data_IF_832484501969
#
_entry.id   IF_832484501969
#
_cell.length_a   1.000
_cell.length_b   1.000
_cell.length_c   1.000
_cell.angle_alpha   90.00
_cell.angle_beta   90.00
_cell.angle_gamma   90.00
#
_symmetry.space_group_name_H-M   'P 1'
#
loop_
_entity.id
_entity.type
_entity.pdbx_description
1 polymer ?
#
# COMPACT_ATOMS: atom_id res chain seq x y z
N UNK A 1 -12.99 -12.73 1.27
CA UNK A 1 -12.05 -12.95 1.71
C UNK A 1 -12.24 -13.01 3.44
N UNK A 2 -11.78 -13.44 3.96
CA UNK A 2 -11.44 -13.62 5.75
C UNK A 2 -11.06 -12.34 5.97
N UNK A 3 -11.67 -11.22 6.10
CA UNK A 3 -10.51 -9.53 6.71
C UNK A 3 -9.87 -9.62 8.19
N UNK A 4 -8.63 -9.03 8.42
CA UNK A 4 -8.48 -9.46 9.80
C UNK A 4 -8.63 -8.64 10.56
N UNK A 5 -9.15 -9.40 12.06
CA UNK A 5 -10.05 -8.86 13.34
C UNK A 5 -8.71 -8.83 13.84
N UNK A 6 -8.70 -7.85 15.66
CA UNK A 6 -7.97 -7.34 16.16
C UNK A 6 -6.97 -8.50 16.50
N UNK A 7 -7.62 -9.56 17.23
CA UNK A 7 -6.89 -10.83 17.19
C UNK A 7 -5.71 -10.89 16.07
N UNK A 8 -6.37 -11.37 14.79
CA UNK A 8 -5.01 -11.85 13.94
C UNK A 8 -4.21 -10.39 13.33
N UNK A 9 -4.63 -9.16 13.41
CA UNK A 9 -3.83 -7.96 13.42
C UNK A 9 -2.99 -7.90 14.52
N UNK A 10 -2.93 -8.49 15.32
CA UNK A 10 -2.46 -8.99 16.74
C UNK A 10 -1.16 -10.20 16.73
N UNK A 11 -1.32 -11.04 15.91
CA UNK A 11 -0.83 -12.51 15.77
C UNK A 11 -0.12 -12.08 14.94
N UNK A 12 -0.15 -11.32 13.97
CA UNK A 12 0.99 -11.00 13.09
C UNK A 12 1.89 -9.98 13.35
N UNK A 13 1.67 -9.45 14.57
CA UNK A 13 3.10 -8.44 15.11
C UNK A 13 2.27 -6.68 14.71
N UNK A 14 1.27 -6.53 14.66
CA UNK A 14 0.79 -5.39 13.49
C UNK A 14 -0.43 -4.74 14.52
N UNK A 15 -0.24 -4.81 16.03
CA UNK A 15 -1.47 -4.39 16.80
C UNK A 15 -2.21 -2.90 16.37
N UNK A 16 -3.14 -2.76 16.78
CA UNK A 16 -3.88 -1.82 16.15
C UNK A 16 -4.54 -0.95 17.28
N UNK A 17 -4.82 0.28 17.68
CA UNK A 17 -5.06 0.86 19.12
C UNK A 17 -6.65 0.53 19.17
N UNK A 18 -7.53 0.35 18.20
CA UNK A 18 -8.49 0.35 18.02
C UNK A 18 -9.51 -1.06 18.55
N UNK A 19 -10.65 -0.71 19.92
CA UNK A 19 -11.60 -1.97 20.21
C UNK A 19 -11.98 -2.77 19.55
N UNK A 20 -12.69 -2.23 18.09
CA UNK A 20 -13.39 -2.59 17.12
C UNK A 20 -12.99 -3.31 16.47
N UNK A 21 -13.77 -4.56 16.08
CA UNK A 21 -13.26 -5.88 15.33
C UNK A 21 -13.82 -5.49 13.98
N UNK A 22 -14.44 -4.47 13.99
CA UNK A 22 -15.38 -4.06 12.54
C UNK A 22 -14.17 -3.58 12.04
N UNK A 23 -13.96 -1.95 13.13
CA UNK A 23 -13.04 -1.28 12.32
C UNK A 23 -11.40 -1.71 11.65
N UNK A 24 -11.23 -2.80 12.52
CA UNK A 24 -10.19 -3.92 12.07
C UNK A 24 -10.33 -4.40 10.52
N UNK A 25 -11.34 -4.72 10.32
CA UNK A 25 -11.61 -5.54 9.27
C UNK A 25 -11.70 -4.91 7.93
N UNK A 26 -12.88 -3.44 8.30
CA UNK A 26 -13.13 -2.28 7.16
C UNK A 26 -11.63 -2.06 6.66
N UNK A 27 -10.74 -1.64 7.64
CA UNK A 27 -8.99 -1.32 7.85
C UNK A 27 -8.24 -2.31 6.67
N UNK A 28 -8.82 -3.60 7.25
CA UNK A 28 -8.21 -4.31 6.40
C UNK A 28 -8.86 -4.42 5.00
N UNK A 29 -9.87 -4.63 4.78
CA UNK A 29 -10.55 -4.48 3.82
C UNK A 29 -10.01 -3.08 2.86
N UNK A 30 -9.79 -1.75 3.14
CA UNK A 30 -9.68 -0.83 2.10
C UNK A 30 -7.97 -0.60 1.99
N UNK A 31 -7.04 -1.55 3.23
CA UNK A 31 -5.75 -1.64 2.40
C UNK A 31 -5.64 -2.98 1.61
N UNK A 32 -6.40 -4.23 1.89
CA UNK A 32 -6.50 -5.21 0.52
C UNK A 32 -7.03 -4.18 -0.92
N UNK A 33 -7.88 -3.44 -0.95
CA UNK A 33 -8.49 -2.76 -1.87
C UNK A 33 -7.24 -2.13 -2.96
N UNK A 34 -6.74 -1.23 -1.70
CA UNK A 34 -5.44 0.07 -2.53
C UNK A 34 -4.53 -0.97 -2.65
N UNK A 35 -4.16 -2.20 -2.11
CA UNK A 35 -2.76 -3.13 -2.52
C UNK A 35 -3.00 -3.69 -3.45
N UNK A 36 -3.82 -4.21 -4.02
CA UNK A 36 -4.35 -4.88 -5.21
C UNK A 36 -4.92 -4.24 -6.06
N UNK A 37 -5.28 -2.70 -5.89
CA UNK A 37 -5.71 -2.13 -6.97
C UNK A 37 -6.77 -2.56 -7.34
N UNK A 38 -7.70 -3.02 -6.64
CA UNK A 38 -9.32 -3.51 -6.89
C UNK A 38 -9.97 -2.68 -5.92
N UNK A 39 -11.22 -2.73 -6.57
CA UNK A 39 -12.46 -2.40 -6.04
C UNK A 39 -13.31 -3.00 -5.80
N UNK A 40 -13.64 -3.23 -4.63
CA UNK A 40 -14.88 -4.68 -3.79
C UNK A 40 -16.48 -3.73 -4.25
N UNK A 41 -17.31 -3.87 -5.16
CA UNK A 41 -18.45 -3.26 -5.40
C UNK A 41 -19.32 -3.67 -3.94
N UNK A 42 -19.41 -5.02 -3.59
CA UNK A 42 -20.21 -5.20 -2.42
C UNK A 42 -19.99 -5.16 -1.37
N UNK A 43 -18.60 -4.19 -1.31
CA UNK A 43 -18.38 -3.72 0.00
C UNK A 43 -18.68 -2.07 0.27
N UNK A 44 -18.73 -1.30 -1.31
CA UNK A 44 -19.33 -0.33 -1.70
C UNK A 44 -17.78 0.31 -2.17
N UNK A 45 -16.85 -0.55 -2.54
CA UNK A 45 -15.44 0.01 -2.71
C UNK A 45 -14.67 1.15 -1.54
N UNK A 46 -13.33 1.36 -1.73
CA UNK A 46 -12.89 2.08 -1.12
C UNK A 46 -13.38 2.93 -0.29
N UNK A 47 -14.70 3.88 -0.98
CA UNK A 47 -15.07 5.34 -0.46
C UNK A 47 -16.05 4.73 0.80
N UNK A 48 -17.02 3.27 0.32
CA UNK A 48 -17.94 3.05 1.26
C UNK A 48 -17.05 1.90 2.10
N UNK A 49 -16.03 1.61 2.44
CA UNK A 49 -15.66 1.12 3.23
C UNK A 49 -14.78 2.09 4.30
N UNK A 50 -14.27 3.20 3.67
CA UNK A 50 -13.73 3.86 4.62
C UNK A 50 -14.89 5.33 5.79
N UNK A 51 -16.15 5.03 5.10
CA UNK A 51 -17.48 5.72 5.33
C UNK A 51 -17.71 4.57 6.13
N UNK A 52 -17.90 3.42 6.40
CA UNK A 52 -18.08 2.48 7.55
C UNK A 52 -17.38 2.50 8.40
N UNK A 53 -16.14 2.55 8.14
CA UNK A 53 -14.54 2.70 9.10
C UNK A 53 -14.94 3.32 10.22
N UNK A 54 -15.46 4.70 9.58
CA UNK A 54 -15.41 6.07 10.14
C UNK A 54 -16.79 5.85 11.45
N UNK A 55 -17.66 5.19 10.54
CA UNK A 55 -18.81 5.01 11.35
C UNK A 55 -18.57 3.78 12.51
N UNK A 56 -17.72 2.74 12.54
CA UNK A 56 -17.71 1.49 13.19
C UNK A 56 -17.02 2.20 14.27
N UNK A 57 -15.49 3.13 13.99
CA UNK A 57 -14.76 3.92 15.34
C UNK A 57 -13.90 5.19 14.57
N UNK A 58 -14.69 6.13 15.04
CA UNK A 58 -14.84 7.74 14.81
C UNK A 58 -13.03 7.69 15.63
N UNK A 59 -12.57 7.52 16.41
CA UNK A 59 -11.44 7.64 16.76
C UNK A 59 -10.05 6.40 16.76
N UNK A 60 -10.68 5.81 15.91
CA UNK A 60 -9.29 4.69 15.15
C UNK A 60 -8.26 5.46 14.33
N UNK A 61 -7.63 6.23 15.37
CA UNK A 61 -5.98 7.00 14.48
C UNK A 61 -5.77 6.71 12.97
N UNK A 62 -5.56 4.99 12.94
CA UNK A 62 -5.30 4.18 11.92
C UNK A 62 -5.98 4.40 10.71
N UNK A 63 -7.43 4.29 11.12
CA UNK A 63 -8.38 4.54 10.50
C UNK A 63 -8.61 6.20 9.25
N UNK A 64 -7.99 6.82 10.31
CA UNK A 64 -7.88 8.53 10.04
C UNK A 64 -6.26 8.05 9.09
N UNK A 65 -5.31 7.56 9.32
CA UNK A 65 -3.96 7.64 8.38
C UNK A 65 -4.33 6.54 6.92
N UNK A 66 -5.06 5.81 7.12
CA UNK A 66 -5.71 5.38 5.77
C UNK A 66 -6.82 6.30 4.95
N UNK A 67 -7.05 6.20 5.69
CA UNK A 67 -8.44 8.08 4.89
C UNK A 67 -7.43 9.16 4.02
N UNK A 68 -6.72 9.64 5.04
CA UNK A 68 -6.08 10.47 4.46
C UNK A 68 -4.72 10.50 3.52
N UNK A 69 -4.16 9.44 3.83
CA UNK A 69 -3.33 9.20 3.18
C UNK A 69 -3.11 8.55 1.70
N UNK A 70 -4.49 8.10 1.82
CA UNK A 70 -5.08 7.58 0.27
C UNK A 70 -5.45 9.09 -0.88
N UNK A 71 -5.52 10.32 0.16
CA UNK A 71 -6.18 11.31 -0.25
C UNK A 71 -4.96 12.34 -1.00
N UNK A 72 -3.95 11.74 -0.06
CA UNK A 72 -2.46 12.42 0.08
C UNK A 72 -1.46 11.73 -1.08
N UNK A 73 -1.41 10.30 -0.69
CA UNK A 73 -0.62 9.81 -2.29
C UNK A 73 -1.19 9.94 -3.51
N UNK A 74 -3.28 9.85 -3.55
CA UNK A 74 -3.55 10.41 -4.79
C UNK A 74 -3.08 11.60 -5.48
N UNK A 75 -2.59 12.54 -5.21
CA UNK A 75 -1.82 13.77 -5.40
C UNK A 75 -3.12 14.83 -6.25
N UNK A 76 -3.99 14.08 -6.60
CA UNK A 76 -5.26 15.46 -7.00
C UNK A 76 -5.78 16.40 -6.05
N UNK A 77 -5.44 16.26 -4.72
CA UNK A 77 -5.60 16.85 -3.77
C UNK A 77 -4.54 17.45 -2.60
N UNK A 78 -4.62 18.90 -2.00
CA UNK A 78 -3.00 19.07 -1.37
C UNK A 78 -3.90 20.10 -0.24
N UNK A 79 -3.26 19.49 1.07
CA UNK A 79 -3.64 20.33 1.82
C UNK A 79 -3.03 21.95 2.37
N UNK A 80 -2.78 22.61 1.00
CA UNK A 80 -2.34 23.78 0.47
C UNK A 80 -3.75 24.45 -0.19
N UNK A 81 -4.64 24.05 -0.84
CA UNK A 81 -5.30 24.61 -1.75
C UNK A 81 -6.65 24.11 -1.03
N UNK A 82 -6.36 22.65 -0.23
CA UNK A 82 -8.18 22.30 0.24
C UNK A 82 -7.76 22.22 1.97
N UNK A 83 -8.99 23.06 1.99
CA UNK A 83 -8.83 23.10 3.51
C UNK A 83 -10.05 22.27 4.46
N UNK A 84 -10.80 21.09 3.92
CA UNK A 84 -11.32 20.26 4.66
C UNK A 84 -9.98 19.01 4.68
N UNK A 85 -9.11 18.47 3.59
CA UNK A 85 -8.22 17.77 3.97
C UNK A 85 -7.07 18.67 4.99
N UNK A 86 -6.39 19.74 5.06
CA UNK A 86 -5.98 20.16 5.91
C UNK A 86 -6.40 19.98 7.01
N UNK A 87 -7.95 20.46 7.05
CA UNK A 87 -8.71 19.89 8.86
C UNK A 87 -8.44 18.61 9.03
N UNK A 88 -8.80 17.71 8.19
CA UNK A 88 -8.56 16.55 8.51
C UNK A 88 -7.20 15.54 9.14
N UNK A 89 -6.02 16.27 8.38
CA UNK A 89 -4.81 15.78 8.74
C UNK A 89 -4.48 16.28 10.02
N UNK A 90 -4.96 17.89 10.38
CA UNK A 90 -4.92 18.10 11.46
C UNK A 90 -5.46 17.50 12.96
N UNK A 91 -6.83 16.95 12.58
CA UNK A 91 -7.67 16.45 13.39
C UNK A 91 -6.73 14.98 13.70
N UNK A 92 -6.19 14.24 12.74
CA UNK A 92 -5.93 13.09 12.65
C UNK A 92 -4.99 13.35 13.90
N UNK A 93 -3.67 13.94 14.03
CA UNK A 93 -2.68 14.64 14.21
C UNK A 93 -2.72 14.59 15.99
N UNK A 94 -4.16 15.64 16.13
CA UNK A 94 -4.47 16.25 17.66
C UNK A 94 -4.83 14.82 17.94
N UNK A 95 -5.92 14.12 17.80
CA UNK A 95 -6.15 12.77 17.48
C UNK A 95 -5.12 11.36 18.53
N UNK A 96 -3.95 11.76 17.65
CA UNK A 96 -3.09 10.79 17.67
C UNK A 96 -2.20 11.43 19.01
N UNK A 97 -2.87 12.42 19.55
CA UNK A 97 -1.89 12.70 20.84
C UNK A 97 -2.94 12.47 22.05
N UNK A 98 -4.09 12.41 21.75
CA UNK A 98 -5.24 12.46 22.94
C UNK A 98 -5.30 10.82 23.49
N UNK A 99 -4.60 9.90 22.68
CA UNK A 99 -5.41 8.71 23.31
C UNK A 99 -3.73 7.60 23.32
N UNK A 100 -3.49 7.05 23.59
CA UNK A 100 -2.34 6.01 23.87
C UNK A 100 -2.09 5.11 22.58
N UNK A 101 -1.17 5.64 21.55
CA UNK A 101 -1.10 4.56 20.23
C UNK A 101 0.54 3.74 20.28
N UNK A 102 0.51 3.01 19.65
CA UNK A 102 1.89 1.92 19.24
C UNK A 102 2.46 2.72 18.81
N UNK A 103 4.39 2.54 18.75
CA UNK A 103 5.20 3.34 18.22
C UNK A 103 4.91 3.54 17.09
N UNK A 104 4.48 2.33 16.06
CA UNK A 104 4.30 2.12 14.65
C UNK A 104 2.71 3.35 14.11
N UNK A 105 1.86 3.12 15.11
CA UNK A 105 0.83 3.96 14.67
C UNK A 105 1.26 5.61 14.85
N UNK A 106 2.05 5.86 15.35
CA UNK A 106 2.90 7.38 15.66
C UNK A 106 3.82 7.85 14.87
N UNK A 107 4.28 6.46 14.19
CA UNK A 107 5.03 6.59 12.82
C UNK A 107 4.32 7.05 11.77
N UNK A 108 3.25 6.04 11.61
CA UNK A 108 2.33 6.26 10.69
C UNK A 108 2.19 7.88 10.29
N UNK A 109 1.12 8.00 11.69
CA UNK A 109 0.84 10.10 11.47
C UNK A 109 1.99 11.04 11.22
N UNK A 110 2.96 10.70 11.91
CA UNK A 110 4.37 11.38 11.47
C UNK A 110 4.65 11.43 10.23
N UNK A 111 4.60 10.31 9.72
CA UNK A 111 4.92 9.99 8.09
C UNK A 111 4.33 10.90 7.10
N UNK A 112 2.84 10.96 7.66
CA UNK A 112 1.32 11.58 6.52
C UNK A 112 1.57 12.94 7.04
N UNK A 113 1.79 13.98 8.16
CA UNK A 113 1.88 14.72 8.70
C UNK A 113 2.86 16.01 7.80
N UNK A 114 4.62 14.69 8.08
CA UNK A 114 5.34 15.45 6.87
C UNK A 114 5.08 15.55 5.41
N UNK A 115 4.40 14.29 5.13
CA UNK A 115 4.48 14.66 3.45
C UNK A 115 2.83 15.26 3.19
N UNK A 116 2.27 15.73 4.02
CA UNK A 116 1.15 16.68 4.15
C UNK A 116 2.15 17.92 3.61
N UNK A 117 3.02 18.15 4.44
CA UNK A 117 4.13 19.53 4.36
C UNK A 117 4.75 19.76 3.27
N UNK A 118 4.64 18.27 2.28
CA UNK A 118 5.89 18.59 0.97
C UNK A 118 6.85 17.79 1.43
N UNK A 119 7.13 17.15 2.38
CA UNK A 119 8.49 16.55 2.86
C UNK A 119 8.56 15.67 2.63
N UNK A 120 7.94 14.60 1.37
CA UNK A 120 8.41 13.44 0.78
C UNK A 120 9.29 12.49 1.07
N UNK A 121 10.53 12.92 1.00
CA UNK A 121 11.72 12.19 1.41
C UNK A 121 11.94 11.64 2.59
N UNK A 122 11.24 12.71 3.82
CA UNK A 122 10.99 12.45 5.05
C UNK A 122 10.17 11.64 5.52
N UNK A 123 8.82 11.75 4.40
CA UNK A 123 7.93 10.92 4.96
C UNK A 123 8.95 9.12 4.43
N UNK A 124 9.09 8.54 4.06
CA UNK A 124 9.57 7.76 4.02
C UNK A 124 10.81 7.32 4.03
N UNK A 125 11.37 8.19 5.00
CA UNK A 125 12.85 7.68 6.19
C UNK A 125 11.65 7.32 7.81
N UNK A 126 10.08 7.67 7.84
CA UNK A 126 9.27 7.43 8.52
C UNK A 126 8.81 6.27 8.18
N UNK A 127 8.39 5.90 7.26
CA UNK A 127 7.78 4.36 6.95
C UNK A 127 8.71 3.47 6.49
N UNK A 128 10.11 3.97 6.04
CA UNK A 128 11.20 3.01 6.07
C UNK A 128 11.48 2.19 7.65
N UNK A 129 11.62 3.55 8.73
CA UNK A 129 11.84 3.01 10.21
C UNK A 129 10.62 2.06 10.56
N UNK A 130 9.39 2.21 10.36
CA UNK A 130 8.52 1.48 10.18
C UNK A 130 8.59 0.03 10.17
N UNK A 131 9.25 -0.29 8.84
CA UNK A 131 9.76 -1.50 7.87
C UNK A 131 10.78 -1.88 8.65
N UNK A 132 11.62 -1.50 9.37
CA UNK A 132 12.85 -2.11 10.00
C UNK A 132 12.60 -3.05 11.32
N UNK A 133 10.83 -2.65 11.49
CA UNK A 133 10.78 -3.33 12.95
C UNK A 133 9.36 -3.96 12.75
N UNK A 134 8.95 -3.68 11.54
CA UNK A 134 7.77 -4.06 11.25
C UNK A 134 7.67 -4.45 9.74
N UNK A 135 8.43 -5.70 9.24
CA UNK A 135 8.73 -6.01 8.07
C UNK A 135 7.64 -6.14 6.89
N UNK A 136 6.65 -6.69 7.40
CA UNK A 136 5.42 -7.22 6.92
C UNK A 136 3.84 -5.95 7.37
N UNK A 137 4.52 -4.75 7.61
CA UNK A 137 3.65 -3.33 7.72
C UNK A 137 3.06 -3.18 5.75
N UNK A 138 2.59 -3.79 5.58
CA UNK A 138 2.09 -3.51 3.96
C UNK A 138 1.31 -1.98 3.60
N UNK A 139 0.54 -1.09 4.56
CA UNK A 139 0.34 0.09 4.34
C UNK A 139 1.95 1.21 4.70
N UNK A 140 2.94 1.09 5.33
CA UNK A 140 4.41 1.47 5.32
C UNK A 140 5.00 1.40 3.61
N UNK A 141 5.12 0.11 3.62
CA UNK A 141 5.39 -0.62 2.34
C UNK A 141 4.92 0.02 0.79
N UNK A 142 3.79 0.16 1.15
CA UNK A 142 3.01 0.57 0.19
C UNK A 142 3.14 2.33 0.12
N UNK A 143 2.81 3.18 1.12
CA UNK A 143 2.45 4.38 1.04
C UNK A 143 4.48 4.96 0.53
N UNK A 144 5.52 3.86 1.26
CA UNK A 144 7.09 4.05 1.03
C UNK A 144 7.00 4.13 -0.46
N UNK A 145 6.81 3.41 -1.43
CA UNK A 145 6.80 2.83 -2.71
C UNK A 145 6.35 4.05 -3.22
N UNK A 146 5.20 4.05 -2.98
CA UNK A 146 4.36 5.00 -4.39
C UNK A 146 4.98 6.67 -4.31
N UNK A 147 5.34 6.95 -2.69
CA UNK A 147 6.07 8.05 -2.68
C UNK A 147 7.46 8.06 -3.47
N UNK A 148 8.55 6.96 -3.32
CA UNK A 148 9.34 6.98 -3.84
C UNK A 148 9.64 6.80 -5.77
N UNK A 149 8.13 6.52 -5.83
CA UNK A 149 8.10 6.51 -7.33
C UNK A 149 8.07 8.00 -7.70
N UNK A 150 6.85 8.89 -6.82
CA UNK A 150 6.60 10.16 -7.10
C UNK A 150 7.84 10.84 -7.43
N UNK A 151 8.79 10.70 -5.85
CA UNK A 151 10.47 11.32 -6.18
C UNK A 151 11.06 10.94 -7.38
N UNK A 152 11.20 9.77 -8.07
CA UNK A 152 11.65 9.24 -9.18
C UNK A 152 12.95 8.41 -8.42
N UNK A 153 12.81 8.27 -7.24
CA UNK A 153 13.62 7.53 -6.48
C UNK A 153 13.78 5.50 -6.98
N UNK A 154 14.01 5.09 -7.87
CA UNK A 154 13.90 3.98 -8.08
C UNK A 154 14.57 2.96 -7.47
N UNK A 155 15.70 3.17 -7.38
CA UNK A 155 16.77 2.15 -6.00
C UNK A 155 16.11 2.54 -5.03
N UNK A 156 16.00 3.19 -4.50
CA UNK A 156 14.76 3.01 -3.15
C UNK A 156 13.50 2.19 -3.06
N UNK A 157 12.71 2.55 -4.32
CA UNK A 157 11.46 2.05 -4.28
C UNK A 157 12.05 0.31 -4.71
N UNK A 158 12.81 0.19 -5.57
CA UNK A 158 13.06 -1.49 -5.29
C UNK A 158 13.78 -1.88 -4.08
N UNK A 159 14.85 -1.02 -3.29
CA UNK A 159 15.62 -1.99 -2.50
C UNK A 159 14.68 -1.71 -0.96
N UNK A 160 13.63 -0.91 -0.79
CA UNK A 160 12.98 -0.78 0.29
C UNK A 160 11.82 -2.28 -0.23
N UNK A 161 11.36 -2.34 -1.18
CA UNK A 161 10.68 -4.15 -1.15
C UNK A 161 11.52 -4.88 -1.04
N UNK A 162 13.04 -5.09 -1.58
CA UNK A 162 13.87 -5.80 -1.31
C UNK A 162 14.53 -6.74 0.28
N UNK A 163 14.15 -5.63 0.64
CA UNK A 163 14.91 -5.39 1.92
C UNK A 163 13.60 -6.17 2.99
N UNK A 164 12.58 -6.18 3.01
CA UNK A 164 11.37 -6.56 3.34
C UNK A 164 11.09 -8.18 3.13
N UNK A 165 11.16 -8.79 1.46
CA UNK A 165 10.87 -9.34 0.62
C UNK A 165 11.25 -10.92 1.46
N UNK A 166 11.80 -10.95 2.52
CA UNK A 166 12.21 -12.23 2.98
C UNK A 166 11.30 -12.27 3.97
N UNK A 167 10.91 -11.17 4.18
CA UNK A 167 9.28 -11.81 5.43
C UNK A 167 8.24 -11.64 4.95
N UNK A 168 8.11 -11.97 3.60
CA UNK A 168 6.44 -11.85 3.14
C UNK A 168 6.91 -13.08 2.58
N UNK A 169 6.65 -14.42 3.35
CA UNK A 169 6.29 -16.07 3.00
C UNK A 169 5.00 -15.80 2.39
N UNK A 170 4.90 -17.18 2.18
CA UNK A 170 3.73 -18.02 1.45
C UNK A 170 2.45 -17.84 2.18
N UNK A 171 2.60 -17.75 3.37
CA UNK A 171 1.42 -17.84 4.39
C UNK A 171 0.99 -16.37 4.64
N UNK A 172 1.82 -15.24 4.16
CA UNK A 172 1.77 -14.02 4.60
C UNK A 172 0.22 -13.48 3.87
N UNK A 173 -0.45 -12.51 3.81
CA UNK A 173 -1.52 -12.19 3.31
C UNK A 173 -0.91 -11.30 2.26
N UNK A 174 -1.33 -11.46 0.92
CA UNK A 174 -1.09 -10.99 -0.17
C UNK A 174 0.72 -10.61 -0.33
N UNK A 175 1.40 -11.55 0.13
CA UNK A 175 2.88 -12.28 -0.32
C UNK A 175 2.83 -12.31 -2.03
N UNK A 176 2.04 -12.54 -2.84
CA UNK A 176 1.98 -12.22 -3.95
C UNK A 176 2.12 -11.17 -4.52
N UNK A 177 1.44 -9.91 -4.26
CA UNK A 177 1.35 -8.65 -4.70
C UNK A 177 2.65 -7.82 -3.97
N UNK A 178 3.23 -8.13 -2.94
CA UNK A 178 4.67 -7.69 -2.26
C UNK A 178 5.84 -8.15 -3.55
N UNK A 179 6.19 -9.12 -4.03
CA UNK A 179 6.12 -10.04 -4.93
C UNK A 179 6.58 -9.53 -6.24
N UNK A 180 5.24 -8.41 -6.25
CA UNK A 180 4.11 -7.72 -7.73
C UNK A 180 5.04 -6.50 -7.92
N UNK A 181 5.13 -5.75 -6.63
CA UNK A 181 6.19 -4.45 -6.25
C UNK A 181 7.55 -4.71 -6.61
N UNK A 182 7.89 -5.80 -5.99
CA UNK A 182 9.39 -6.25 -6.17
C UNK A 182 9.86 -6.42 -7.99
N UNK A 183 9.26 -6.52 -8.67
CA UNK A 183 9.53 -7.18 -10.03
C UNK A 183 9.16 -5.98 -10.54
N UNK A 184 8.49 -4.87 -10.24
CA UNK A 184 7.99 -3.35 -10.51
C UNK A 184 9.43 -2.61 -10.53
N UNK A 185 9.97 -2.58 -8.99
CA UNK A 185 11.59 -1.99 -8.55
C UNK A 185 12.64 -2.68 -9.16
N UNK A 186 11.91 -3.74 -10.27
CA UNK A 186 13.51 -4.35 -11.02
C UNK A 186 13.07 -3.78 -12.56
N UNK A 187 12.17 -3.81 -12.65
CA UNK A 187 11.72 -3.24 -14.15
C UNK A 187 12.08 -1.52 -13.97
N UNK A 188 11.95 -0.84 -13.01
CA UNK A 188 12.28 0.43 -13.12
C UNK A 188 13.78 0.90 -13.18
N UNK A 189 14.39 -0.63 -12.62
CA UNK A 189 16.26 -0.26 -12.69
C UNK A 189 16.95 -0.85 -13.61
N UNK A 190 15.93 -0.94 -14.51
CA UNK A 190 16.51 -2.15 -15.75
C UNK A 190 17.15 -3.02 -15.61
N UNK A 191 16.46 -3.82 -15.10
CA UNK A 191 16.49 -5.49 -14.57
C UNK A 191 15.41 -6.64 -14.96
N UNK A 192 15.16 -6.30 -16.52
CA UNK A 192 14.06 -6.87 -17.54
C UNK A 192 14.08 -8.25 -17.34
N UNK A 193 14.90 -8.86 -17.33
CA UNK A 193 14.52 -10.06 -17.41
C UNK A 193 14.10 -10.94 -15.76
N UNK A 194 15.37 -10.37 -15.07
CA UNK A 194 14.47 -10.81 -13.53
C UNK A 194 13.18 -10.18 -13.32
N UNK A 195 13.28 -8.99 -13.84
CA UNK A 195 11.94 -8.18 -13.21
C UNK A 195 10.70 -9.35 -14.11
N UNK A 196 10.76 -9.96 -15.37
CA UNK A 196 9.57 -10.38 -16.21
C UNK A 196 9.89 -11.96 -15.11
N UNK A 197 10.72 -12.24 -14.87
CA UNK A 197 10.93 -13.77 -14.29
C UNK A 197 10.04 -13.91 -13.11
N UNK A 198 10.57 -12.81 -12.13
CA UNK A 198 9.52 -12.78 -10.70
C UNK A 198 8.33 -12.17 -10.51
N UNK A 199 7.74 -11.69 -11.24
CA UNK A 199 6.38 -11.06 -12.26
C UNK A 199 5.54 -12.46 -12.39
N UNK A 200 6.22 -13.46 -13.48
CA UNK A 200 5.46 -14.82 -13.71
C UNK A 200 5.72 -15.75 -12.53
N UNK A 201 6.31 -15.89 -11.85
CA UNK A 201 6.31 -16.66 -10.03
C UNK A 201 5.26 -15.93 -9.01
N UNK A 202 4.78 -14.88 -9.51
CA UNK A 202 3.95 -13.96 -8.94
C UNK A 202 2.38 -14.39 -9.13
N UNK A 203 2.39 -14.35 -11.21
CA UNK A 203 1.25 -14.55 -11.47
C UNK A 203 0.78 -16.17 -11.22
N UNK A 204 1.86 -17.16 -11.08
CA UNK A 204 1.93 -18.35 -11.28
C UNK A 204 1.08 -18.55 -9.54
N UNK A 205 1.10 -18.03 -8.73
CA UNK A 205 0.58 -17.74 -7.27
C UNK A 205 -1.24 -17.34 -7.45
N UNK A 206 -1.21 -16.43 -7.91
CA UNK A 206 -2.25 -15.23 -8.23
C UNK A 206 -2.01 -14.70 -9.23
N UNK A 207 -2.98 -15.39 -10.27
CA UNK A 207 -3.29 -14.69 -11.90
C UNK A 207 -3.80 -13.07 -12.20
N UNK A 208 -4.35 -12.65 -10.62
CA UNK A 208 -5.25 -11.51 -11.20
C UNK A 208 -4.28 -10.44 -10.34
N UNK A 209 -2.57 -10.88 -10.04
CA UNK A 209 -2.09 -9.95 -9.58
C UNK A 209 -1.79 -8.65 -10.94
N UNK A 210 -2.28 -7.36 -10.57
CA UNK A 210 -2.05 -6.61 -11.68
C UNK A 210 -0.65 -5.73 -11.72
N UNK A 211 -0.12 -5.81 -10.79
CA UNK A 211 1.35 -5.41 -10.61
C UNK A 211 2.17 -5.97 -11.23
N UNK A 212 1.98 -7.47 -11.25
CA UNK A 212 2.76 -8.41 -11.41
C UNK A 212 2.56 -8.75 -13.27
N UNK A 213 0.67 -8.70 -13.73
CA UNK A 213 0.81 -8.10 -14.99
C UNK A 213 1.31 -6.76 -15.64
N UNK A 214 1.09 -6.08 -15.11
CA UNK A 214 1.93 -4.54 -15.25
C UNK A 214 3.24 -4.33 -15.56
N UNK A 215 4.15 -4.82 -14.79
CA UNK A 215 5.43 -5.81 -14.92
C UNK A 215 5.82 -6.04 -16.11
N UNK A 216 4.79 -7.01 -16.78
CA UNK A 216 5.48 -7.85 -17.65
C UNK A 216 5.31 -7.29 -18.74
N UNK A 217 3.96 -6.61 -19.03
CA UNK A 217 3.42 -5.19 -19.87
C UNK A 217 5.13 -4.03 -20.37
N UNK A 218 5.41 -3.73 -19.22
CA UNK A 218 6.26 -2.46 -19.30
C UNK A 218 7.79 -3.15 -19.41
N UNK A 219 8.31 -4.50 -18.98
CA UNK A 219 9.41 -4.99 -19.38
C UNK A 219 9.14 -5.52 -21.13
N UNK A 220 8.35 -5.85 -21.77
CA UNK A 220 8.06 -5.79 -23.36
C UNK A 220 7.94 -4.67 -23.72
N UNK A 221 7.21 -3.30 -23.19
CA UNK A 221 7.84 -1.88 -23.53
C UNK A 221 9.20 -1.81 -23.63
N UNK A 222 9.47 -1.85 -22.61
CA UNK A 222 10.69 -1.21 -22.17
C UNK A 222 12.44 -2.14 -23.19
N UNK A 223 11.95 -3.51 -23.51
CA UNK A 223 12.40 -4.00 -24.77
C UNK A 223 11.82 -3.72 -26.55
N UNK A 224 11.35 -3.16 -26.38
CA UNK A 224 10.45 -2.49 -27.56
C UNK A 224 9.74 -4.22 -28.04
N UNK A 225 9.31 -5.33 -27.87
CA UNK A 225 8.79 -6.14 -28.17
C UNK A 225 7.39 -6.42 -28.53
N UNK A 226 7.03 -5.27 -28.86
CA UNK A 226 5.41 -4.98 -29.02
C UNK A 226 4.67 -6.20 -29.17
N UNK A 227 4.94 -6.91 -30.09
CA UNK A 227 4.00 -8.49 -30.56
C UNK A 227 3.86 -9.57 -29.09
N UNK A 228 4.78 -9.52 -28.29
CA UNK A 228 5.16 -10.27 -27.19
C UNK A 228 3.88 -9.84 -26.38
N UNK A 229 4.30 -8.29 -26.05
CA UNK A 229 3.17 -7.51 -25.24
C UNK A 229 1.79 -7.70 -25.65
N UNK A 230 1.46 -7.22 -27.18
CA UNK A 230 -0.15 -7.29 -27.23
C UNK A 230 -0.47 -9.52 -26.98
N UNK A 231 -0.01 -10.24 -27.47
CA UNK A 231 0.26 -11.19 -27.24
C UNK A 231 -0.41 -11.64 -25.52
N UNK A 232 0.75 -11.43 -24.91
CA UNK A 232 0.43 -11.48 -23.20
C UNK A 232 -0.75 -10.77 -22.41
N UNK A 233 -1.11 -9.80 -23.16
CA UNK A 233 -2.00 -9.11 -22.91
C UNK A 233 -3.60 -9.59 -23.32
N UNK A 234 -4.02 -9.33 -24.49
CA UNK A 234 -4.95 -10.51 -25.05
C UNK A 234 -5.37 -11.76 -24.34
N UNK A 235 -4.51 -12.20 -23.51
CA UNK A 235 -4.29 -14.19 -23.60
C UNK A 235 -4.29 -13.57 -21.83
N UNK A 236 -4.04 -12.55 -21.16
CA UNK A 236 -4.28 -12.36 -19.75
C UNK A 236 -5.67 -11.54 -19.21
N UNK A 237 -5.90 -10.79 -19.91
CA UNK A 237 -7.22 -9.18 -19.78
C UNK A 237 -8.00 -10.26 -19.10
N UNK A 238 -9.08 -11.73 -19.11
CA UNK A 238 -10.06 -12.40 -18.51
C UNK A 238 -9.71 -11.57 -16.59
N UNK A 239 -8.11 -12.18 -16.57
CA UNK A 239 -7.98 -12.28 -15.37
C UNK A 239 -7.62 -11.36 -14.64
N UNK A 240 -8.12 -10.20 -14.73
CA UNK A 240 -7.82 -8.78 -14.29
C UNK A 240 -8.89 -8.05 -14.94
N UNK A 241 -10.16 -7.69 -15.59
CA UNK A 241 -10.73 -7.19 -16.09
C UNK A 241 -11.60 -6.78 -14.80
#
# INVERSE_FOLDING_TARGET
LCFFVMQAWQDAGLVLSTTSNEACKLFDAVLTQYATWTNNESLGGIEGCLSKLKAADPNFTMGHVIANGLELIGTGRTVRLDKELDSAVRAMVALSKSQPLTERERLHVLALDVFARGQLPKACDLWEKILQSHPTDLLALKFSHDTYFYLGYQRQMRDSVARVYPFWTRDVPLSSYVKGYYSFGLVETNLFDHAEKVAHEALAINQTDAWSVHTIAHVNEMKAEVEKGLKFMKETEKNWK
#
